data_IF_962615962922
#
_entry.id   IF_962615962922
#
_cell.length_a   1.000
_cell.length_b   1.000
_cell.length_c   1.000
_cell.angle_alpha   90.00
_cell.angle_beta   90.00
_cell.angle_gamma   90.00
#
_symmetry.space_group_name_H-M   'P 1'
#
loop_
_entity.id
_entity.type
_entity.pdbx_description
1 polymer ?
#
# COMPACT_ATOMS: atom_id res chain seq x y z
N UNK A 1 19.09 17.30 11.87
CA UNK A 1 19.23 17.45 10.14
C UNK A 1 17.54 17.36 9.62
N UNK A 2 16.78 18.46 9.40
CA UNK A 2 15.62 18.41 9.49
C UNK A 2 15.37 18.02 7.66
N UNK A 3 13.94 16.85 7.30
CA UNK A 3 13.77 16.45 6.23
C UNK A 3 13.35 17.76 5.84
N UNK A 4 13.68 18.19 4.32
CA UNK A 4 12.92 19.22 3.65
C UNK A 4 11.88 18.79 3.55
N UNK A 5 10.55 19.69 3.20
CA UNK A 5 9.35 19.25 3.20
C UNK A 5 9.16 18.81 1.49
N UNK A 6 10.01 19.34 0.44
CA UNK A 6 9.82 18.53 -0.78
C UNK A 6 10.68 17.38 -1.07
N UNK A 7 11.18 16.81 -0.09
CA UNK A 7 11.77 15.37 0.42
C UNK A 7 11.24 14.91 0.65
N UNK A 8 10.26 14.67 1.83
CA UNK A 8 8.97 14.32 2.81
C UNK A 8 7.82 14.08 1.50
N UNK A 9 7.54 14.78 1.15
CA UNK A 9 6.43 15.21 -0.09
C UNK A 9 7.06 13.85 -1.03
N UNK A 10 7.99 14.07 -1.73
CA UNK A 10 8.51 13.02 -2.57
C UNK A 10 8.48 11.39 -1.58
N UNK A 11 8.79 11.38 -0.82
CA UNK A 11 9.16 10.04 0.21
C UNK A 11 7.34 9.78 0.27
N UNK A 12 6.64 10.50 0.49
CA UNK A 12 4.79 9.86 0.40
C UNK A 12 4.52 9.84 -0.71
N UNK A 13 4.99 10.74 -2.17
CA UNK A 13 4.75 9.98 -3.54
C UNK A 13 4.93 8.49 -3.46
N UNK A 14 6.17 8.49 -3.81
CA UNK A 14 6.99 6.92 -3.82
C UNK A 14 5.78 5.70 -2.45
N UNK A 15 5.52 6.35 -1.52
CA UNK A 15 5.04 5.56 -0.73
C UNK A 15 3.39 5.09 -0.95
N UNK A 16 2.67 5.94 -1.50
CA UNK A 16 1.29 5.88 -2.53
C UNK A 16 1.31 5.15 -3.50
N UNK A 17 2.89 5.20 -4.45
CA UNK A 17 2.93 3.99 -5.57
C UNK A 17 3.16 2.82 -5.17
N UNK A 18 3.77 2.79 -3.94
CA UNK A 18 4.11 1.07 -3.58
C UNK A 18 2.83 0.74 -3.12
N UNK A 19 1.75 1.50 -2.15
CA UNK A 19 0.49 0.84 -1.98
C UNK A 19 -0.38 0.64 -3.40
N UNK A 20 -0.19 1.33 -4.07
CA UNK A 20 -1.03 1.37 -5.39
C UNK A 20 -0.91 0.37 -6.53
N UNK A 21 0.55 -0.13 -6.18
CA UNK A 21 0.91 -1.53 -7.35
C UNK A 21 0.88 -2.72 -6.50
N UNK A 22 0.68 -2.59 -5.21
CA UNK A 22 0.48 -3.78 -3.96
C UNK A 22 -1.00 -4.17 -4.03
N UNK A 23 -1.68 -3.57 -4.39
CA UNK A 23 -3.32 -3.76 -3.81
C UNK A 23 -3.65 -5.02 -5.36
N UNK A 24 -3.10 -4.85 -6.67
CA UNK A 24 -3.47 -5.33 -7.96
C UNK A 24 -2.84 -6.67 -7.68
N UNK A 25 -1.45 -7.26 -7.21
CA UNK A 25 -0.64 -8.06 -6.83
C UNK A 25 -1.86 -8.91 -6.07
N UNK A 26 -1.97 -8.59 -4.82
CA UNK A 26 -2.70 -9.28 -3.96
C UNK A 26 -4.14 -9.69 -4.64
N UNK A 27 -4.83 -8.81 -5.32
CA UNK A 27 -6.07 -9.14 -5.98
C UNK A 27 -6.08 -9.65 -6.83
N UNK A 28 -5.13 -10.02 -7.90
CA UNK A 28 -5.48 -10.52 -9.20
C UNK A 28 -4.17 -11.40 -9.58
N UNK A 29 -2.96 -11.15 -9.36
CA UNK A 29 -1.89 -11.75 -9.53
C UNK A 29 -1.44 -13.05 -8.91
N UNK A 30 -1.58 -12.32 -7.06
CA UNK A 30 -1.52 -14.02 -6.18
C UNK A 30 -2.94 -15.21 -6.37
N UNK A 31 -4.21 -14.25 -6.46
CA UNK A 31 -5.63 -15.34 -6.33
C UNK A 31 -4.94 -16.22 -7.71
N UNK A 32 -4.90 -16.21 -9.08
CA UNK A 32 -4.47 -16.80 -10.23
C UNK A 32 -3.12 -17.92 -9.99
N UNK A 33 -2.11 -17.19 -9.19
CA UNK A 33 -0.81 -18.15 -8.60
C UNK A 33 -1.25 -19.03 -7.52
N UNK A 34 -2.17 -18.59 -7.15
CA UNK A 34 -2.90 -19.67 -5.89
C UNK A 34 -3.92 -20.65 -6.39
N UNK A 35 -4.31 -20.46 -7.38
CA UNK A 35 -5.28 -21.61 -7.87
C UNK A 35 -4.43 -22.56 -8.70
N UNK A 36 -3.00 -21.83 -9.52
CA UNK A 36 -2.14 -23.07 -10.45
C UNK A 36 -0.90 -23.19 -9.39
N UNK A 37 -1.45 -23.13 -7.75
CA UNK A 37 -0.28 -23.60 -7.11
C UNK A 37 -0.02 -25.48 -6.53
N UNK A 38 -1.42 -25.75 -6.91
CA UNK A 38 -1.22 -27.31 -6.68
C UNK A 38 -1.88 -27.39 -4.81
N UNK A 39 -1.71 -26.14 -4.32
CA UNK A 39 -2.36 -26.29 -2.79
C UNK A 39 -3.31 -27.06 -2.26
N UNK A 40 -3.37 -27.48 -1.22
CA UNK A 40 -4.84 -27.97 -1.10
C UNK A 40 -5.72 -26.48 -0.80
N UNK A 41 -7.37 -27.26 -1.09
CA UNK A 41 -8.54 -26.26 -0.61
C UNK A 41 -8.32 -25.29 0.25
N UNK A 42 -8.35 -25.82 1.62
CA UNK A 42 -8.02 -25.57 2.62
C UNK A 42 -6.68 -24.37 2.91
N UNK A 43 -5.42 -24.27 2.29
CA UNK A 43 -4.70 -23.50 2.27
C UNK A 43 -4.65 -22.75 1.24
N UNK A 44 -4.99 -22.73 0.09
CA UNK A 44 -5.33 -21.92 -0.77
C UNK A 44 -6.51 -20.88 -0.28
N UNK A 45 -7.56 -20.78 0.22
CA UNK A 45 -8.61 -20.44 1.26
C UNK A 45 -8.31 -19.10 2.14
N UNK A 46 -7.33 -19.85 3.31
CA UNK A 46 -6.06 -19.34 4.41
C UNK A 46 -5.32 -18.54 3.65
N UNK A 47 -4.46 -18.17 2.20
CA UNK A 47 -3.76 -17.70 1.90
C UNK A 47 -4.21 -16.31 0.82
N UNK A 48 -6.26 -16.95 0.17
CA UNK A 48 -6.79 -15.87 0.11
C UNK A 48 -7.48 -15.01 0.86
N UNK A 49 -7.88 -15.62 2.38
CA UNK A 49 -8.45 -14.04 2.99
C UNK A 49 -6.92 -13.37 3.46
N UNK A 50 -6.02 -14.01 3.78
CA UNK A 50 -4.62 -13.19 4.29
C UNK A 50 -4.18 -12.28 3.28
N UNK A 51 -4.10 -12.82 1.99
CA UNK A 51 -4.11 -11.68 0.81
C UNK A 51 -5.52 -10.42 0.76
N UNK A 52 -6.50 -10.93 0.85
CA UNK A 52 -7.49 -9.99 1.12
C UNK A 52 -7.45 -8.75 2.23
N UNK A 53 -6.48 -9.19 3.24
CA UNK A 53 -6.29 -8.07 4.56
C UNK A 53 -4.97 -7.24 3.97
N UNK A 54 -4.34 -8.15 3.37
CA UNK A 54 -3.22 -6.97 2.94
C UNK A 54 -3.75 -6.18 1.92
N UNK A 55 -4.28 -6.62 1.18
CA UNK A 55 -4.92 -5.25 0.26
C UNK A 55 -5.47 -4.23 1.00
N UNK A 56 -6.54 -4.54 2.10
CA UNK A 56 -7.81 -3.60 2.91
C UNK A 56 -6.56 -2.61 3.78
N UNK A 57 -5.70 -3.52 3.90
CA UNK A 57 -4.04 -2.48 4.83
C UNK A 57 -3.61 -1.66 3.62
N UNK A 58 -3.12 -2.12 2.59
CA UNK A 58 -2.85 -1.61 1.29
C UNK A 58 -3.60 -0.18 1.66
N UNK A 59 -5.20 -0.28 1.10
CA UNK A 59 -5.88 0.66 0.91
C UNK A 59 -5.90 1.63 1.30
N UNK A 60 -5.91 1.48 2.60
CA UNK A 60 -6.11 2.35 4.68
C UNK A 60 -4.83 3.11 4.01
N UNK A 61 -3.22 2.17 3.69
CA UNK A 61 -2.33 3.01 3.97
C UNK A 61 -2.52 4.17 3.16
N UNK A 62 -2.54 3.64 1.74
CA UNK A 62 -3.15 4.78 0.77
C UNK A 62 -3.74 6.06 1.28
N UNK A 63 -4.76 5.66 1.18
CA UNK A 63 -5.46 7.13 1.87
C UNK A 63 -4.61 7.94 3.30
N UNK A 64 -4.69 7.31 4.27
CA UNK A 64 -3.89 7.85 4.86
C UNK A 64 -2.59 8.50 4.66
N UNK A 65 -1.85 8.09 3.64
CA UNK A 65 -0.26 8.83 3.39
C UNK A 65 -1.06 9.54 2.20
N UNK A 66 -1.92 9.74 1.62
CA UNK A 66 -2.66 11.12 0.62
C UNK A 66 -3.26 11.98 1.58
N UNK A 67 -3.96 11.24 2.61
CA UNK A 67 -4.09 12.39 3.82
C UNK A 67 -3.12 13.44 4.01
N UNK A 68 -2.24 12.76 4.79
CA UNK A 68 -0.92 13.48 5.50
C UNK A 68 -0.24 13.98 4.02
N UNK A 69 0.01 13.69 2.92
CA UNK A 69 0.51 14.44 1.80
C UNK A 69 -0.34 15.84 2.40
N UNK A 70 -1.40 15.67 1.73
CA UNK A 70 -2.40 16.61 1.40
C UNK A 70 -2.19 18.09 2.83
N UNK A 71 -2.44 17.46 3.63
CA UNK A 71 -1.81 18.27 5.07
C UNK A 71 -0.38 18.96 5.25
N UNK A 72 0.39 18.19 4.70
CA UNK A 72 1.97 18.82 4.18
C UNK A 72 2.18 19.53 3.30
N UNK A 73 1.10 19.49 2.32
CA UNK A 73 1.08 20.11 1.30
C UNK A 73 0.57 21.54 1.38
N UNK A 74 -0.31 21.77 2.10
CA UNK A 74 -1.29 23.10 2.39
C UNK A 74 -0.81 23.69 3.49
N UNK A 75 0.69 22.80 4.28
CA UNK A 75 1.06 23.56 5.70
C UNK A 75 2.01 24.39 5.23
N UNK A 76 2.32 25.85 5.30
CA UNK A 76 3.50 26.70 5.13
C UNK A 76 4.54 26.53 5.51
N UNK A 77 4.38 25.76 7.01
CA UNK A 77 6.14 25.59 7.41
C UNK A 77 6.66 24.30 7.01
N UNK A 78 7.67 24.37 6.69
CA UNK A 78 8.97 23.27 6.55
C UNK A 78 8.64 22.48 7.54
N UNK A 79 8.72 21.10 7.48
CA UNK A 79 8.49 20.10 8.57
C UNK A 79 10.00 19.70 8.72
N UNK A 80 10.67 20.75 10.20
CA UNK A 80 11.87 20.07 10.51
C UNK A 80 11.71 19.07 11.69
#
# INVERSE_FOLDING_TARGET
MGVEKKILLKMLDEAIALEDRSIPIYNRHLKTALFWSGLPAAEREKLRIQLGILEKESERHTKLLTAERAKIEGDERNVF
#
